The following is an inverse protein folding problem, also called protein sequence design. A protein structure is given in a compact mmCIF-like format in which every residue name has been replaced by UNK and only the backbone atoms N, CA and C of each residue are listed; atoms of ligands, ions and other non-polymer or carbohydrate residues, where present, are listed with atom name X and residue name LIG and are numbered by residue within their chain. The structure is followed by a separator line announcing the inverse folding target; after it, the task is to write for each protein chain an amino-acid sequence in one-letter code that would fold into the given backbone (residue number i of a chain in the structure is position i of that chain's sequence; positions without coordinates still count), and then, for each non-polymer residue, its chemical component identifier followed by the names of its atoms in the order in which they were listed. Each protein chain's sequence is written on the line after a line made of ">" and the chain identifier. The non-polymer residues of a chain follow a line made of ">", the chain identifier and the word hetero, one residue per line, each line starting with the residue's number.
data_IF_380688365363
#
_entry.id   IF_380688365363
#
_cell.length_a   1.000
_cell.length_b   1.000
_cell.length_c   1.000
_cell.angle_alpha   90.00
_cell.angle_beta   90.00
_cell.angle_gamma   90.00
#
_symmetry.space_group_name_H-M   'P 1'
#
loop_
_entity.id
_entity.type
_entity.pdbx_description
1 polymer ?
#
# COMPACT_ATOMS: atom_id res chain seq x y z
N UNK A 1 16.72 -42.10 -33.46
CA UNK A 1 16.73 -42.27 -32.52
C UNK A 1 17.37 -41.01 -31.96
N UNK A 2 16.42 -39.79 -30.78
CA UNK A 2 16.44 -38.76 -30.23
C UNK A 2 16.97 -38.84 -29.08
N UNK A 3 17.62 -37.83 -28.43
CA UNK A 3 18.62 -38.08 -27.38
C UNK A 3 18.13 -38.12 -25.84
N UNK A 4 17.18 -38.69 -25.82
CA UNK A 4 16.77 -39.47 -24.21
C UNK A 4 18.02 -39.96 -23.21
N UNK A 5 18.64 -39.76 -23.66
CA UNK A 5 19.85 -39.79 -22.60
C UNK A 5 20.73 -39.13 -22.20
N UNK A 6 20.09 -37.14 -22.31
CA UNK A 6 21.15 -36.66 -21.44
C UNK A 6 19.71 -35.92 -20.29
N UNK A 7 18.94 -36.55 -19.54
CA UNK A 7 18.42 -36.07 -18.65
C UNK A 7 18.97 -35.98 -16.64
N UNK A 8 20.30 -35.28 -17.58
CA UNK A 8 21.25 -35.19 -15.66
C UNK A 8 21.48 -33.93 -16.22
N UNK A 9 20.86 -33.26 -14.53
CA UNK A 9 21.49 -31.96 -14.02
C UNK A 9 22.09 -30.67 -14.83
N UNK A 10 21.13 -29.48 -14.83
CA UNK A 10 21.37 -28.38 -14.75
C UNK A 10 20.70 -27.75 -13.85
N UNK A 11 21.39 -27.95 -12.14
CA UNK A 11 21.24 -26.61 -11.52
C UNK A 11 22.45 -25.49 -12.51
N UNK A 12 21.70 -24.14 -12.03
CA UNK A 12 22.50 -23.08 -12.23
C UNK A 12 23.97 -24.01 -11.86
N UNK A 13 25.37 -23.08 -12.63
CA UNK A 13 26.60 -23.48 -12.05
C UNK A 13 26.69 -23.51 -10.52
N UNK A 14 26.14 -22.65 -9.76
CA UNK A 14 25.82 -22.91 -8.38
C UNK A 14 24.78 -23.61 -7.71
N UNK A 15 24.73 -24.62 -8.19
CA UNK A 15 23.36 -25.62 -7.71
C UNK A 15 22.17 -25.07 -7.01
N UNK A 16 21.85 -23.65 -8.05
CA UNK A 16 20.71 -23.16 -7.93
C UNK A 16 19.10 -23.80 -8.85
N UNK A 17 18.12 -23.31 -8.41
CA UNK A 17 16.76 -23.31 -9.28
C UNK A 17 17.00 -22.41 -10.35
N UNK A 18 16.67 -23.09 -12.08
CA UNK A 18 16.54 -22.80 -13.10
C UNK A 18 14.95 -21.61 -13.22
N UNK A 19 15.59 -20.69 -13.33
CA UNK A 19 14.56 -19.33 -13.26
C UNK A 19 13.93 -19.74 -15.47
N UNK A 20 12.30 -20.48 -15.57
CA UNK A 20 12.34 -20.94 -16.34
C UNK A 20 10.36 -20.43 -16.27
N UNK A 21 9.77 -19.70 -17.31
CA UNK A 21 8.56 -19.36 -17.22
C UNK A 21 7.46 -20.21 -18.45
N UNK A 22 6.18 -20.39 -18.09
CA UNK A 22 5.43 -21.36 -19.11
C UNK A 22 5.08 -20.60 -20.67
N UNK A 23 6.01 -19.45 -21.48
CA UNK A 23 6.15 -18.82 -22.22
C UNK A 23 6.76 -19.84 -23.18
N UNK A 24 7.66 -20.52 -22.33
CA UNK A 24 8.45 -20.83 -23.52
C UNK A 24 8.10 -22.74 -23.92
N UNK A 25 8.32 -23.17 -24.76
CA UNK A 25 8.16 -24.60 -25.03
C UNK A 25 8.64 -25.41 -23.68
N UNK A 26 7.01 -26.79 -23.49
CA UNK A 26 6.74 -27.62 -22.73
C UNK A 26 6.19 -28.61 -22.75
N UNK A 27 6.32 -29.71 -21.90
CA UNK A 27 5.98 -31.15 -22.16
C UNK A 27 4.30 -30.72 -21.88
N UNK A 28 3.01 -31.42 -22.61
CA UNK A 28 2.20 -30.73 -22.81
C UNK A 28 1.62 -32.19 -22.11
N UNK A 29 0.00 -32.22 -21.62
CA UNK A 29 -0.64 -33.63 -21.81
C UNK A 29 -2.14 -33.95 -22.58
N UNK A 30 -2.58 -34.87 -23.32
CA UNK A 30 -3.33 -35.02 -24.09
C UNK A 30 -4.50 -36.22 -22.92
N UNK A 31 -5.59 -36.26 -22.49
CA UNK A 31 -6.52 -37.03 -22.38
C UNK A 31 -6.59 -38.05 -22.93
N UNK A 32 -6.77 -39.33 -22.38
CA UNK A 32 -6.82 -40.50 -23.52
C UNK A 32 -7.62 -41.35 -22.90
N UNK A 33 -8.83 -42.26 -23.58
CA UNK A 33 -9.91 -43.41 -23.22
C UNK A 33 -10.58 -42.63 -21.41
N UNK A 34 -10.73 -41.73 -21.87
CA UNK A 34 -11.72 -40.27 -20.70
C UNK A 34 -11.08 -40.84 -19.53
N UNK A 35 -10.54 -41.45 -19.34
CA UNK A 35 -9.24 -41.67 -17.62
C UNK A 35 -7.98 -40.92 -17.25
N UNK A 36 -7.05 -41.64 -18.49
CA UNK A 36 -5.73 -41.62 -18.55
C UNK A 36 -5.01 -40.86 -19.52
N UNK A 37 -3.84 -40.24 -18.87
CA UNK A 37 -3.08 -38.97 -19.83
C UNK A 37 -2.00 -39.63 -20.46
N UNK A 38 -1.68 -39.08 -21.90
CA UNK A 38 -0.40 -39.29 -22.28
C UNK A 38 0.19 -37.67 -22.42
N UNK A 39 1.74 -37.83 -22.16
CA UNK A 39 2.21 -36.81 -22.08
C UNK A 39 3.52 -36.44 -23.21
N UNK A 40 3.54 -35.52 -23.64
CA UNK A 40 4.18 -35.05 -25.15
C UNK A 40 5.20 -34.40 -24.90
N UNK A 41 6.10 -33.93 -25.58
CA UNK A 41 7.76 -33.24 -25.60
C UNK A 41 7.27 -32.05 -26.01
N UNK A 42 8.52 -31.62 -25.89
CA UNK A 42 8.34 -30.26 -27.01
C UNK A 42 8.61 -30.53 -28.10
N UNK A 43 8.69 -31.56 -28.97
CA UNK A 43 8.44 -31.69 -30.14
C UNK A 43 7.08 -32.33 -30.45
N UNK A 44 6.09 -32.61 -29.79
CA UNK A 44 5.00 -33.28 -29.81
C UNK A 44 5.21 -34.60 -29.87
N UNK A 45 6.35 -35.63 -29.27
CA UNK A 45 6.56 -36.81 -29.16
C UNK A 45 6.08 -37.02 -27.89
N UNK A 46 5.31 -38.74 -27.98
CA UNK A 46 4.92 -38.99 -26.85
C UNK A 46 5.84 -39.70 -26.01
N UNK A 47 5.84 -38.90 -24.74
CA UNK A 47 7.03 -39.22 -23.32
C UNK A 47 6.57 -40.66 -22.75
N UNK A 48 7.70 -41.76 -23.07
CA UNK A 48 7.36 -43.01 -22.49
C UNK A 48 8.60 -43.01 -21.37
N UNK A 49 9.57 -42.65 -21.03
CA UNK A 49 10.91 -42.66 -20.36
C UNK A 49 10.24 -42.84 -18.50
N UNK A 50 10.54 -43.54 -17.64
CA UNK A 50 9.86 -43.93 -16.57
C UNK A 50 9.99 -43.02 -16.12
N UNK A 51 11.36 -42.14 -15.60
CA UNK A 51 11.82 -41.83 -14.99
C UNK A 51 11.27 -39.88 -14.96
N UNK A 52 10.98 -39.63 -16.12
CA UNK A 52 10.16 -38.31 -16.18
C UNK A 52 8.71 -38.61 -16.41
N UNK A 53 8.14 -39.65 -16.62
CA UNK A 53 6.64 -39.96 -16.21
C UNK A 53 6.68 -40.03 -14.29
N UNK A 54 7.39 -40.59 -13.83
CA UNK A 54 7.50 -40.69 -12.39
C UNK A 54 7.51 -38.84 -11.88
N UNK A 55 8.39 -38.44 -12.47
CA UNK A 55 8.37 -36.70 -11.47
C UNK A 55 7.10 -36.12 -12.38
N UNK A 56 6.70 -36.10 -13.18
CA UNK A 56 5.31 -35.45 -14.10
C UNK A 56 4.19 -35.88 -13.01
N UNK A 57 4.36 -37.38 -12.58
CA UNK A 57 3.37 -38.05 -11.93
C UNK A 57 3.10 -37.23 -10.54
N UNK A 58 4.42 -37.21 -9.77
CA UNK A 58 4.48 -36.35 -8.48
C UNK A 58 4.39 -35.07 -8.39
N UNK A 59 4.24 -34.32 -9.72
CA UNK A 59 3.56 -33.20 -9.28
C UNK A 59 2.10 -33.01 -9.18
N UNK A 60 1.35 -34.15 -9.24
CA UNK A 60 -0.04 -33.79 -8.50
C UNK A 60 -0.95 -33.29 -9.30
N UNK A 61 -0.61 -33.02 -10.67
CA UNK A 61 -1.47 -31.90 -11.40
C UNK A 61 -2.84 -32.44 -11.79
N UNK A 62 -4.09 -31.69 -11.36
CA UNK A 62 -5.17 -32.19 -10.97
C UNK A 62 -6.03 -32.37 -12.49
N UNK A 63 -6.73 -33.70 -12.73
CA UNK A 63 -7.17 -33.97 -14.13
C UNK A 63 -8.23 -33.30 -14.74
N UNK A 64 -8.61 -32.09 -13.65
CA UNK A 64 -9.64 -31.54 -14.27
C UNK A 64 -9.11 -30.02 -14.64
N UNK A 65 -7.70 -30.12 -14.81
CA UNK A 65 -6.72 -28.79 -15.09
C UNK A 65 -6.76 -28.94 -17.21
N UNK A 66 -7.05 -27.74 -17.75
CA UNK A 66 -7.29 -27.20 -18.76
C UNK A 66 -5.81 -26.60 -18.94
N UNK A 67 -5.50 -26.55 -20.67
CA UNK A 67 -4.04 -25.64 -20.96
C UNK A 67 -3.03 -26.27 -19.97
N UNK A 68 -2.64 -27.03 -19.95
CA UNK A 68 -1.41 -27.53 -18.83
C UNK A 68 -0.35 -27.44 -19.89
N UNK A 69 0.86 -26.99 -19.36
CA UNK A 69 2.46 -27.21 -19.36
C UNK A 69 3.09 -27.34 -18.04
N UNK A 70 3.37 -28.29 -18.90
CA UNK A 70 4.63 -28.90 -17.46
C UNK A 70 6.40 -28.74 -18.06
N UNK A 71 7.14 -28.24 -17.08
CA UNK A 71 8.51 -27.58 -17.58
C UNK A 71 9.37 -29.59 -17.91
N UNK A 72 10.15 -29.19 -18.77
CA UNK A 72 10.93 -30.05 -19.62
C UNK A 72 12.04 -30.22 -18.41
N UNK A 73 12.16 -29.12 -17.44
CA UNK A 73 13.47 -29.21 -16.40
C UNK A 73 13.04 -29.64 -15.35
N UNK A 74 13.92 -30.73 -14.52
CA UNK A 74 13.97 -31.05 -13.31
C UNK A 74 14.30 -30.38 -12.50
N UNK A 75 14.76 -29.30 -12.27
CA UNK A 75 14.99 -28.05 -11.63
C UNK A 75 14.64 -26.79 -11.62
N UNK A 76 13.78 -26.11 -12.67
CA UNK A 76 13.36 -25.45 -13.04
C UNK A 76 12.24 -24.79 -11.86
N UNK A 77 12.42 -23.89 -11.49
CA UNK A 77 11.59 -23.29 -10.17
C UNK A 77 9.74 -23.78 -10.21
N UNK A 78 9.68 -23.74 -11.61
CA UNK A 78 8.32 -23.66 -12.28
C UNK A 78 8.14 -24.77 -12.67
N UNK A 79 7.23 -25.91 -12.40
CA UNK A 79 7.34 -26.91 -12.64
C UNK A 79 6.16 -27.48 -13.31
N UNK A 80 5.23 -26.95 -13.23
CA UNK A 80 3.82 -27.21 -14.05
C UNK A 80 2.64 -25.43 -14.07
N UNK A 81 2.34 -25.42 -15.02
CA UNK A 81 0.96 -24.48 -14.81
C UNK A 81 -0.49 -25.57 -15.85
N UNK A 82 -1.41 -24.97 -15.20
CA UNK A 82 -2.58 -25.14 -16.22
C UNK A 82 -3.99 -23.96 -15.62
N UNK A 83 -5.07 -24.55 -16.04
CA UNK A 83 -6.22 -23.71 -15.94
C UNK A 83 -6.88 -24.50 -15.07
N UNK A 84 -7.64 -23.95 -14.24
CA UNK A 84 -9.09 -24.79 -13.04
C UNK A 84 -9.92 -24.49 -13.76
N UNK A 85 -11.30 -25.25 -13.29
CA UNK A 85 -12.58 -25.23 -14.14
C UNK A 85 -12.95 -23.61 -13.85
N UNK A 86 -12.26 -22.87 -13.44
CA UNK A 86 -12.94 -21.43 -13.71
C UNK A 86 -11.92 -20.61 -14.80
N UNK A 87 -11.04 -21.37 -15.36
CA UNK A 87 -10.41 -20.80 -16.47
C UNK A 87 -9.01 -19.73 -15.53
N UNK A 88 -8.59 -20.18 -14.23
CA UNK A 88 -7.49 -19.14 -13.38
C UNK A 88 -6.15 -20.39 -13.50
N UNK A 89 -5.09 -19.38 -14.18
CA UNK A 89 -3.50 -20.10 -13.91
C UNK A 89 -3.50 -20.52 -12.61
N UNK A 90 -3.38 -21.95 -12.90
CA UNK A 90 -2.39 -22.66 -11.21
C UNK A 90 -0.77 -22.86 -11.73
N UNK A 91 -0.17 -22.84 -10.48
CA UNK A 91 1.13 -23.14 -10.51
C UNK A 91 1.41 -24.68 -9.64
N UNK A 92 2.13 -25.19 -10.46
CA UNK A 92 2.97 -26.04 -8.78
C UNK A 92 4.88 -26.36 -9.76
N UNK A 93 5.11 -25.51 -8.35
CA UNK A 93 6.60 -25.16 -7.93
C UNK A 93 7.45 -26.87 -7.54
N UNK A 94 8.86 -26.04 -7.74
CA UNK A 94 9.27 -27.53 -7.27
C UNK A 94 9.83 -27.00 -5.53
N UNK A 95 9.72 -28.21 -5.25
CA UNK A 95 9.93 -28.83 -3.84
C UNK A 95 10.72 -27.68 -2.99
N UNK A 96 12.12 -27.44 -3.66
CA UNK A 96 12.94 -26.13 -3.00
C UNK A 96 12.63 -24.90 -3.25
N UNK A 97 11.59 -24.48 -4.39
CA UNK A 97 11.31 -22.88 -4.21
C UNK A 97 10.88 -22.45 -2.89
N UNK A 98 10.11 -23.09 -2.22
CA UNK A 98 9.28 -23.03 -1.07
C UNK A 98 10.58 -22.24 -0.08
N UNK A 99 11.47 -23.37 -0.19
CA UNK A 99 12.52 -23.02 0.88
C UNK A 99 13.48 -21.50 0.25
N UNK A 100 13.94 -21.55 -0.66
CA UNK A 100 14.56 -20.61 -1.22
C UNK A 100 13.75 -19.05 -1.29
N UNK A 101 12.73 -19.14 -1.23
CA UNK A 101 11.47 -17.95 -1.03
C UNK A 101 11.26 -18.00 0.12
N UNK A 102 11.31 -19.13 1.19
CA UNK A 102 10.78 -18.30 2.05
C UNK A 102 11.82 -17.77 3.16
N UNK A 103 13.33 -18.20 2.99
CA UNK A 103 14.43 -17.65 3.17
C UNK A 103 14.25 -15.90 2.50
N UNK A 104 13.95 -15.68 1.45
CA UNK A 104 13.96 -14.50 1.36
C UNK A 104 12.78 -13.61 1.60
N UNK A 105 11.78 -14.65 2.14
CA UNK A 105 10.52 -13.39 2.82
C UNK A 105 10.79 -12.96 4.19
N UNK A 106 11.38 -13.90 5.09
CA UNK A 106 12.01 -13.08 6.78
C UNK A 106 12.58 -12.29 6.13
N UNK A 107 13.73 -12.02 5.59
CA UNK A 107 14.57 -10.82 5.03
C UNK A 107 13.76 -9.04 4.66
N UNK A 108 12.68 -9.66 3.75
CA UNK A 108 12.02 -9.00 2.74
C UNK A 108 11.12 -8.52 4.01
N UNK A 109 10.46 -9.22 4.91
CA UNK A 109 9.41 -8.75 6.10
C UNK A 109 10.18 -7.65 7.23
N UNK A 110 11.72 -8.05 7.34
CA UNK A 110 11.96 -7.37 8.37
C UNK A 110 12.37 -5.71 8.07
N UNK A 111 12.99 -5.74 6.44
CA UNK A 111 13.12 -4.79 5.78
C UNK A 111 11.76 -3.95 5.80
N UNK A 112 10.74 -4.47 5.31
CA UNK A 112 9.39 -3.65 4.79
C UNK A 112 9.13 -3.22 6.66
N UNK A 113 9.58 -3.78 7.93
CA UNK A 113 9.29 -3.20 8.94
C UNK A 113 9.96 -2.01 9.25
N UNK A 114 11.44 -1.94 9.02
CA UNK A 114 12.10 -0.87 8.61
C UNK A 114 11.30 0.26 7.78
N UNK A 115 11.27 -0.19 6.77
CA UNK A 115 10.56 1.07 6.06
C UNK A 115 8.92 1.62 6.37
N UNK A 116 8.03 0.59 7.10
CA UNK A 116 7.04 1.24 7.24
C UNK A 116 7.09 2.30 7.94
N UNK A 117 7.43 3.16 8.66
CA UNK A 117 7.72 4.50 9.27
C UNK A 117 7.52 5.29 7.84
N UNK A 118 8.36 5.06 6.83
CA UNK A 118 8.80 6.25 5.69
C UNK A 118 6.83 6.34 5.10
N UNK A 119 6.47 4.53 4.53
CA UNK A 119 5.20 4.60 3.97
C UNK A 119 4.19 5.52 4.88
N UNK A 120 4.23 5.17 6.11
CA UNK A 120 2.97 6.15 7.14
C UNK A 120 3.12 7.01 6.75
N UNK A 121 4.64 7.89 7.02
CA UNK A 121 4.75 9.37 6.63
C UNK A 121 4.00 9.81 5.10
N UNK A 122 4.78 9.21 3.98
CA UNK A 122 4.07 9.04 3.07
C UNK A 122 2.59 9.40 2.91
N UNK A 123 2.04 8.83 3.67
CA UNK A 123 0.28 8.29 3.27
C UNK A 123 -0.05 9.13 4.15
N UNK A 124 0.48 9.88 5.05
CA UNK A 124 0.09 11.37 6.13
C UNK A 124 0.50 12.42 5.08
N UNK A 125 1.52 12.51 4.20
CA UNK A 125 1.20 13.70 3.52
C UNK A 125 0.34 13.51 2.31
N UNK A 126 0.23 12.84 1.73
CA UNK A 126 -0.79 12.52 0.63
C UNK A 126 -2.41 13.03 0.89
N UNK A 127 -2.96 12.20 2.76
CA UNK A 127 -3.85 12.63 2.81
C UNK A 127 -4.39 14.28 3.23
N UNK A 128 -3.33 14.94 3.56
CA UNK A 128 -3.34 16.37 3.55
C UNK A 128 -3.38 17.05 2.07
N UNK A 129 -3.21 16.34 1.00
CA UNK A 129 -3.49 17.04 -0.26
C UNK A 129 -4.92 17.63 -0.52
N UNK A 130 -5.26 18.91 -1.20
CA UNK A 130 -6.73 19.23 -1.33
C UNK A 130 -7.32 18.45 -2.87
N UNK A 131 -8.41 18.42 -2.84
CA UNK A 131 -9.50 17.65 -3.27
C UNK A 131 -9.46 16.31 -3.13
N UNK A 132 -9.27 15.39 -4.57
CA UNK A 132 -9.56 13.91 -4.08
C UNK A 132 -8.58 13.00 -5.15
N UNK A 133 -7.67 13.75 -5.22
CA UNK A 133 -6.23 13.51 -6.11
C UNK A 133 -6.02 11.41 -5.95
N UNK A 134 -5.60 10.98 -6.56
CA UNK A 134 -5.35 9.30 -6.43
C UNK A 134 -4.40 9.10 -5.52
N UNK A 135 -3.27 9.67 -4.87
CA UNK A 135 -2.41 9.70 -4.11
C UNK A 135 -3.05 9.55 -2.58
N UNK A 136 -4.23 10.64 -2.28
CA UNK A 136 -4.97 11.07 -1.16
C UNK A 136 -6.14 9.68 -1.21
N UNK A 137 -6.98 8.80 -2.47
CA UNK A 137 -7.54 8.01 -1.84
C UNK A 137 -6.82 6.71 -1.58
N UNK A 138 -5.62 6.43 -2.11
CA UNK A 138 -4.76 5.53 -2.61
C UNK A 138 -4.20 5.43 -0.41
N UNK A 139 -3.87 6.48 -0.56
CA UNK A 139 -3.18 6.65 1.11
C UNK A 139 -4.54 6.36 1.89
N UNK A 140 -5.56 6.45 2.26
CA UNK A 140 -6.88 5.94 2.56
C UNK A 140 -7.06 4.76 2.59
N UNK A 141 -6.82 4.03 1.37
CA UNK A 141 -6.61 2.21 1.44
C UNK A 141 -5.59 2.15 1.88
N UNK A 142 -4.60 2.45 2.27
CA UNK A 142 -3.11 1.96 3.01
C UNK A 142 -3.45 2.06 4.17
N UNK A 143 -3.79 3.02 5.12
CA UNK A 143 -4.48 3.55 6.29
C UNK A 143 -5.50 2.06 6.78
N UNK A 144 -6.54 1.82 5.77
CA UNK A 144 -7.29 0.99 6.29
C UNK A 144 -6.98 0.00 6.31
N UNK A 145 -5.63 -0.79 5.04
CA UNK A 145 -5.00 -1.85 5.11
C UNK A 145 -4.25 -1.95 6.41
N UNK A 146 -3.46 -1.22 6.90
CA UNK A 146 -2.93 -1.25 8.04
C UNK A 146 -4.02 -1.31 9.62
N UNK A 147 -4.82 -0.24 9.34
CA UNK A 147 -6.05 -0.57 10.44
C UNK A 147 -6.62 -2.08 10.65
N UNK A 148 -7.46 -2.34 9.71
CA UNK A 148 -8.30 -3.24 9.40
C UNK A 148 -7.80 -4.77 9.47
N UNK A 149 -6.62 -4.28 8.51
CA UNK A 149 -5.81 -5.90 8.26
C UNK A 149 -6.88 -6.41 6.88
N UNK A 150 -7.58 -5.58 5.94
CA UNK A 150 -8.50 -6.13 5.41
C UNK A 150 -7.57 -6.83 3.82
N UNK A 151 -7.52 -7.88 3.36
CA UNK A 151 -7.06 -8.16 1.98
C UNK A 151 -7.33 -6.45 0.85
N UNK A 152 -6.47 -6.75 0.30
CA UNK A 152 -6.17 -4.93 -0.59
C UNK A 152 -7.62 -6.00 -1.83
N UNK A 153 -7.93 -6.79 -2.47
CA UNK A 153 -8.79 -7.53 -3.16
C UNK A 153 -8.48 -7.01 -4.65
N UNK A 154 -8.63 -7.98 -5.48
CA UNK A 154 -8.66 -7.57 -7.35
C UNK A 154 -9.63 -8.08 -7.93
N UNK A 155 -10.29 -7.48 -8.91
CA UNK A 155 -11.65 -6.89 -9.40
C UNK A 155 -12.18 -8.21 -9.99
N UNK A 156 -11.47 -9.34 -10.10
CA UNK A 156 -11.14 -10.42 -11.35
C UNK A 156 -12.33 -11.33 -10.06
N UNK A 157 -11.26 -11.56 -8.95
CA UNK A 157 -12.35 -11.90 -7.55
C UNK A 157 -13.45 -11.87 -7.18
N UNK A 158 -13.72 -10.26 -7.38
CA UNK A 158 -14.93 -10.07 -6.85
C UNK A 158 -16.05 -10.29 -7.65
N UNK A 159 -16.15 -10.20 -8.88
CA UNK A 159 -17.15 -10.22 -10.00
C UNK A 159 -17.54 -12.02 -10.04
N UNK A 160 -16.37 -12.86 -9.78
CA UNK A 160 -15.87 -14.52 -9.92
C UNK A 160 -16.85 -15.02 -8.69
N UNK A 161 -16.69 -14.47 -7.38
CA UNK A 161 -16.67 -15.07 -6.09
C UNK A 161 -17.53 -14.83 -4.94
N UNK A 162 -18.04 -12.89 -5.82
CA UNK A 162 -18.45 -12.64 -4.80
C UNK A 162 -18.09 -12.31 -3.39
N UNK A 163 -16.38 -11.83 -3.52
CA UNK A 163 -15.91 -11.90 -2.59
C UNK A 163 -14.94 -10.97 -2.62
N UNK A 164 -14.82 -9.61 -1.57
CA UNK A 164 -14.43 -8.45 -1.74
C UNK A 164 -13.29 -7.93 -0.73
N UNK A 165 -12.16 -7.45 -1.42
CA UNK A 165 -11.19 -6.93 -0.58
C UNK A 165 -11.43 -5.24 -1.00
N UNK A 166 -9.96 -4.55 -0.28
CA UNK A 166 -10.57 -3.14 -0.21
C UNK A 166 -10.32 -2.31 -0.98
N UNK A 167 -9.66 -2.78 -2.53
CA UNK A 167 -10.07 -2.08 -3.77
C UNK A 167 -11.43 -2.52 -4.22
N UNK A 168 -12.12 -3.37 -4.36
CA UNK A 168 -13.26 -4.15 -4.66
C UNK A 168 -14.40 -3.89 -3.95
N UNK A 169 -14.08 -3.12 -2.77
CA UNK A 169 -15.48 -2.49 -1.62
C UNK A 169 -16.36 -1.77 -2.80
N UNK A 170 -18.11 -1.31 -2.73
CA UNK A 170 -18.95 -1.24 -3.16
C UNK A 170 -19.66 0.10 -2.13
N UNK A 171 -20.53 0.98 -2.45
CA UNK A 171 -21.11 2.01 -1.39
C UNK A 171 -21.79 0.95 -0.56
N UNK A 172 -22.81 -0.42 -0.87
CA UNK A 172 -23.19 -0.59 -0.08
C UNK A 172 -22.71 -1.89 0.88
N UNK A 173 -21.48 -1.61 0.92
CA UNK A 173 -20.39 -2.30 1.83
C UNK A 173 -20.32 -0.85 2.85
N UNK A 174 -20.38 -0.05 2.62
CA UNK A 174 -20.38 0.99 3.97
C UNK A 174 -21.28 1.89 4.50
N UNK A 175 -20.72 1.83 5.74
CA UNK A 175 -21.52 3.52 6.64
C UNK A 175 -21.23 3.99 7.11
N UNK A 176 -21.28 5.24 7.13
CA UNK A 176 -20.55 6.10 7.47
C UNK A 176 -21.59 7.03 9.15
N UNK A 177 -21.25 7.31 9.81
CA UNK A 177 -21.66 7.98 10.91
C UNK A 177 -20.49 9.10 11.29
N UNK A 178 -20.62 9.77 11.48
CA UNK A 178 -19.76 11.06 11.95
C UNK A 178 -18.45 10.87 11.55
N UNK A 179 -17.14 10.63 12.67
CA UNK A 179 -15.66 10.37 12.42
C UNK A 179 -15.49 8.62 12.14
N UNK A 180 -16.80 7.65 12.28
CA UNK A 180 -16.76 6.34 11.97
C UNK A 180 -17.02 5.75 10.23
N UNK A 181 -16.13 5.09 9.94
CA UNK A 181 -16.86 4.21 8.43
C UNK A 181 -16.44 2.60 8.99
N UNK A 182 -17.56 2.33 9.11
CA UNK A 182 -18.29 1.02 9.04
C UNK A 182 -18.00 0.12 7.71
N UNK A 183 -17.51 -0.88 7.57
CA UNK A 183 -16.82 -1.59 6.36
C UNK A 183 -17.46 -3.28 6.87
N UNK A 184 -18.70 -3.54 5.87
CA UNK A 184 -19.46 -4.98 6.06
C UNK A 184 -19.15 -5.69 4.33
N UNK A 185 -19.13 -6.99 4.23
CA UNK A 185 -18.93 -7.36 3.46
C UNK A 185 -18.49 -8.64 3.30
N UNK A 186 -18.86 -9.67 2.46
CA UNK A 186 -17.95 -10.90 2.57
C UNK A 186 -16.75 -11.37 1.30
N UNK A 187 -15.55 -11.41 2.46
CA UNK A 187 -14.21 -11.64 1.94
C UNK A 187 -14.07 -13.02 1.24
N UNK A 188 -12.62 -12.89 1.06
CA UNK A 188 -11.91 -14.18 0.66
C UNK A 188 -12.59 -15.69 1.41
N UNK A 189 -12.37 -16.51 0.64
CA UNK A 189 -13.74 -17.69 0.74
C UNK A 189 -14.77 -17.69 2.04
N UNK A 190 -15.64 -16.27 1.56
CA UNK A 190 -17.35 -16.50 2.30
C UNK A 190 -17.18 -15.80 3.47
N UNK A 191 -15.83 -15.41 3.98
CA UNK A 191 -16.12 -15.25 5.60
C UNK A 191 -16.24 -13.62 5.65
N UNK A 192 -17.43 -13.28 6.70
CA UNK A 192 -17.95 -11.92 6.64
C UNK A 192 -16.90 -11.50 7.26
N UNK A 193 -17.04 -9.79 6.86
CA UNK A 193 -16.33 -8.70 7.73
C UNK A 193 -17.14 -7.63 8.16
N UNK A 194 -16.91 -7.70 9.06
CA UNK A 194 -17.54 -6.50 9.94
C UNK A 194 -16.50 -5.41 10.75
N UNK A 195 -16.22 -4.34 10.31
CA UNK A 195 -15.09 -3.50 10.86
C UNK A 195 -15.48 -2.00 10.93
N UNK A 196 -15.53 -1.54 12.27
CA UNK A 196 -15.42 0.25 12.23
C UNK A 196 -14.09 0.80 12.16
N UNK A 197 -13.92 1.84 11.89
CA UNK A 197 -12.81 2.50 12.03
C UNK A 197 -13.48 3.86 12.10
N UNK A 198 -12.72 4.78 13.34
CA UNK A 198 -12.75 5.74 13.82
C UNK A 198 -11.92 6.76 13.54
N UNK A 199 -11.60 7.51 12.25
CA UNK A 199 -11.54 8.67 11.70
C UNK A 199 -11.81 9.20 10.61
N UNK A 200 -11.83 10.44 11.35
CA UNK A 200 -12.40 11.58 11.07
C UNK A 200 -11.68 12.00 9.28
N UNK A 201 -10.67 11.87 9.14
CA UNK A 201 -9.93 12.12 7.81
C UNK A 201 -10.51 10.82 7.05
N UNK A 202 -10.10 9.16 7.28
CA UNK A 202 -10.46 8.58 6.36
C UNK A 202 -12.12 9.18 6.28
N UNK A 203 -13.00 8.75 7.25
CA UNK A 203 -14.06 8.96 7.03
C UNK A 203 -14.66 10.39 6.16
N UNK A 204 -13.96 11.31 6.08
CA UNK A 204 -14.58 12.68 5.27
C UNK A 204 -13.96 12.29 3.89
N UNK A 205 -13.20 11.58 3.54
CA UNK A 205 -12.50 11.16 2.29
C UNK A 205 -13.51 9.87 1.71
N UNK A 206 -13.61 9.23 2.38
CA UNK A 206 -14.70 7.78 2.20
C UNK A 206 -16.28 8.25 2.01
N UNK A 207 -16.72 9.72 2.72
CA UNK A 207 -18.02 10.11 2.19
C UNK A 207 -17.90 10.92 0.71
N UNK A 208 -16.40 11.51 0.68
CA UNK A 208 -16.57 12.26 -0.75
C UNK A 208 -16.47 10.88 -2.00
N UNK A 209 -15.69 9.73 -1.51
CA UNK A 209 -15.85 9.01 -3.22
C UNK A 209 -17.18 7.82 -2.27
N UNK A 210 -18.29 8.13 -1.99
CA UNK A 210 -20.08 8.08 -2.28
C UNK A 210 -20.37 8.86 -2.53
N UNK A 211 -19.81 10.47 -3.04
CA UNK A 211 -20.48 11.63 -3.67
C UNK A 211 -20.47 11.22 -5.10
N UNK A 212 -19.35 10.43 -5.56
CA UNK A 212 -18.42 10.14 -7.00
C UNK A 212 -19.96 9.02 -7.55
N UNK A 213 -20.51 9.37 -8.50
CA UNK A 213 -21.38 8.23 -9.52
C UNK A 213 -20.15 7.29 -9.25
N UNK A 214 -21.17 5.61 -9.58
CA UNK A 214 -20.35 4.51 -9.81
C UNK A 214 -20.56 3.17 -8.71
N UNK A 215 -20.50 1.89 -8.74
CA UNK A 215 -20.14 1.08 -7.88
C UNK A 215 -19.01 0.59 -7.12
N UNK A 216 -18.09 1.57 -7.42
CA UNK A 216 -16.73 1.30 -6.62
C UNK A 216 -16.72 2.11 -4.99
N UNK A 217 -16.27 1.71 -3.78
CA UNK A 217 -16.22 2.67 -3.16
C UNK A 217 -14.74 3.49 -3.14
N UNK A 218 -13.74 3.55 -3.67
CA UNK A 218 -12.46 3.94 -3.38
C UNK A 218 -12.49 4.26 -5.20
N UNK A 219 -12.89 5.95 -5.22
CA UNK A 219 -12.59 6.27 -6.55
C UNK A 219 -12.02 7.80 -5.92
N UNK A 220 -11.35 7.88 -7.06
CA UNK A 220 -10.64 9.69 -7.01
C UNK A 220 -11.21 10.21 -8.57
N UNK A 221 -10.57 11.32 -8.36
CA UNK A 221 -11.27 12.23 -9.36
C UNK A 221 -9.73 13.16 -10.26
N UNK A 222 -9.30 12.66 -11.64
CA UNK A 222 -8.17 12.87 -12.30
C UNK A 222 -8.18 14.48 -12.68
N UNK A 223 -6.76 14.85 -13.82
CA UNK A 223 -6.92 16.52 -13.67
C UNK A 223 -7.72 17.03 -13.81
N UNK A 224 -8.64 15.80 -15.01
CA UNK A 224 -10.12 16.33 -16.04
C UNK A 224 -11.02 16.27 -15.07
N UNK A 225 -11.04 15.89 -13.65
CA UNK A 225 -12.23 15.62 -13.00
C UNK A 225 -13.22 14.11 -13.37
N UNK A 226 -12.46 13.66 -13.86
CA UNK A 226 -13.30 12.51 -14.18
C UNK A 226 -12.72 11.28 -13.02
N UNK A 227 -13.88 10.33 -12.96
CA UNK A 227 -14.14 9.38 -12.02
C UNK A 227 -12.74 7.96 -12.10
N UNK A 228 -12.12 7.79 -11.14
CA UNK A 228 -11.11 6.30 -11.70
C UNK A 228 -11.48 5.88 -10.31
N UNK A 229 -11.32 4.69 -10.70
CA UNK A 229 -11.48 3.22 -9.49
C UNK A 229 -9.82 3.15 -8.94
N UNK A 230 -9.70 2.48 -7.89
CA UNK A 230 -8.14 2.47 -7.34
C UNK A 230 -8.48 0.92 -7.24
N UNK A 231 -7.59 -0.23 -7.84
CA UNK A 231 -7.13 -1.29 -8.22
C UNK A 231 -5.82 -1.55 -7.28
N UNK A 232 -5.48 -2.94 -7.13
CA UNK A 232 -4.53 -3.50 -6.37
C UNK A 232 -3.53 -3.11 -6.98
N UNK A 233 -3.33 -3.04 -8.31
CA UNK A 233 -1.89 -2.47 -8.88
C UNK A 233 -1.44 -1.23 -8.66
N UNK A 234 -2.25 -0.70 -9.01
CA UNK A 234 -2.27 1.32 -8.36
C UNK A 234 -1.33 1.06 -6.83
N UNK A 235 -2.45 0.74 -6.25
CA UNK A 235 -1.97 0.61 -4.30
C UNK A 235 -0.31 -0.12 -4.12
N UNK A 236 -0.58 -1.32 -5.02
CA UNK A 236 1.23 -2.05 -4.96
C UNK A 236 2.40 -0.74 -5.86
N UNK A 237 1.65 -0.43 -6.51
CA UNK A 237 2.81 0.69 -6.66
C UNK A 237 3.19 1.89 -6.36
N UNK A 238 2.43 2.46 -5.57
CA UNK A 238 2.10 3.12 -4.24
C UNK A 238 3.28 2.87 -3.43
N UNK A 239 3.25 1.37 -2.83
CA UNK A 239 3.66 0.86 -2.03
C UNK A 239 5.42 0.42 -1.92
N UNK A 240 5.55 0.28 -3.64
CA UNK A 240 6.73 0.44 -3.80
C UNK A 240 7.76 1.65 -3.83
N UNK A 241 6.89 2.35 -4.42
CA UNK A 241 7.78 4.05 -4.63
C UNK A 241 7.69 4.57 -3.21
N UNK A 242 6.84 4.52 -2.30
CA UNK A 242 6.43 4.71 -0.57
C UNK A 242 7.57 4.25 -0.05
N UNK A 243 7.94 2.45 0.01
CA UNK A 243 8.72 2.12 0.70
C UNK A 243 9.92 1.85 0.03
N UNK A 244 10.43 2.49 -1.08
CA UNK A 244 11.52 2.58 -1.82
C UNK A 244 12.03 0.67 -1.75
N UNK A 245 11.18 -0.29 -2.15
CA UNK A 245 11.58 -1.54 -2.19
C UNK A 245 10.40 -2.61 -2.93
N UNK A 246 10.57 -3.42 -2.65
CA UNK A 246 8.91 -4.15 -3.58
C UNK A 246 7.93 -5.05 -2.78
N UNK A 247 7.78 -3.91 -2.03
CA UNK A 247 6.56 -3.83 -0.98
C UNK A 247 5.35 -3.88 -1.54
N UNK A 248 4.22 -5.21 -1.40
CA UNK A 248 3.21 -5.25 -1.67
C UNK A 248 2.19 -5.23 -0.53
N UNK A 249 0.86 -5.05 -0.81
CA UNK A 249 0.04 -5.15 0.44
C UNK A 249 -0.53 -6.30 1.28
N UNK A 250 0.38 -7.32 0.54
CA UNK A 250 0.64 -8.89 1.45
C UNK A 250 1.42 -8.49 2.39
N UNK A 251 2.55 -7.90 2.43
CA UNK A 251 3.57 -7.58 3.71
C UNK A 251 3.35 -6.88 4.60
N UNK A 252 2.08 -6.09 4.95
CA UNK A 252 1.29 -5.47 5.57
C UNK A 252 0.59 -6.30 6.56
N UNK A 253 -0.27 -7.43 6.03
CA UNK A 253 -1.17 -8.56 6.99
C UNK A 253 0.24 -9.37 7.36
N UNK A 254 1.41 -9.77 6.25
CA UNK A 254 2.51 -10.80 7.13
C UNK A 254 2.58 -10.05 8.14
N UNK A 255 3.46 -8.64 8.48
CA UNK A 255 3.85 -8.23 9.34
C UNK A 255 3.29 -8.05 10.52
N UNK A 256 1.45 -7.54 10.38
CA UNK A 256 0.85 -7.07 11.62
C UNK A 256 0.76 -8.95 11.79
N UNK A 257 0.39 -9.88 11.26
CA UNK A 257 0.24 -11.16 12.19
C UNK A 257 1.42 -11.26 13.19
N UNK A 258 2.79 -10.98 12.50
CA UNK A 258 3.88 -11.18 13.07
C UNK A 258 4.06 -10.67 14.72
N UNK A 259 3.57 -9.25 14.37
CA UNK A 259 3.60 -7.99 15.55
C UNK A 259 2.52 -8.46 16.57
N UNK A 260 1.44 -9.14 16.26
CA UNK A 260 0.18 -9.39 16.65
C UNK A 260 0.86 -10.91 17.68
N UNK A 261 1.18 -11.73 16.79
CA UNK A 261 1.60 -12.82 17.34
C UNK A 261 2.73 -13.09 18.57
N UNK A 262 3.69 -11.59 17.96
CA UNK A 262 4.69 -11.60 19.19
C UNK A 262 4.24 -11.00 20.57
N UNK A 263 3.63 -10.33 20.45
CA UNK A 263 2.74 -9.06 21.06
C UNK A 263 2.49 -10.39 22.56
N UNK A 264 1.58 -10.59 21.89
CA UNK A 264 0.68 -11.69 22.38
C UNK A 264 1.41 -12.48 23.14
N UNK A 265 2.64 -13.23 22.77
CA UNK A 265 3.55 -14.00 23.27
C UNK A 265 4.27 -13.31 24.32
N UNK A 266 4.70 -12.14 24.66
CA UNK A 266 5.07 -11.27 25.68
C UNK A 266 4.42 -11.60 26.89
N UNK A 267 3.21 -11.68 26.59
CA UNK A 267 2.27 -11.37 28.03
C UNK A 267 1.87 -13.12 28.29
N UNK A 268 2.43 -14.19 28.37
CA UNK A 268 2.24 -15.30 28.34
C UNK A 268 3.39 -16.46 28.77
N UNK A 269 3.65 -16.60 30.36
CA UNK A 269 4.43 -17.09 30.64
C UNK A 269 3.96 -18.54 30.44
N UNK A 270 5.21 -19.64 30.70
CA UNK A 270 5.21 -21.09 30.23
C UNK A 270 6.57 -21.97 31.58
N UNK A 271 5.82 -22.81 32.12
CA UNK A 271 6.68 -23.46 33.09
C UNK A 271 7.79 -24.29 32.39
N UNK A 272 7.19 -25.15 30.69
CA UNK A 272 7.83 -26.36 30.32
C UNK A 272 7.39 -26.12 29.10
N UNK A 273 8.02 -27.10 28.63
CA UNK A 273 8.23 -27.01 27.02
C UNK A 273 6.79 -27.21 26.17
N UNK A 274 5.77 -28.46 26.57
CA UNK A 274 4.46 -28.58 26.35
C UNK A 274 3.34 -27.42 26.62
N UNK A 275 3.49 -26.38 28.29
CA UNK A 275 2.87 -25.28 27.77
C UNK A 275 3.90 -24.87 27.08
N UNK A 276 4.54 -24.27 26.89
CA UNK A 276 4.85 -23.46 25.83
C UNK A 276 4.59 -23.66 24.27
N UNK A 277 4.25 -24.45 23.43
CA UNK A 277 3.76 -25.11 22.24
C UNK A 277 2.67 -25.04 22.68
N UNK A 278 1.58 -25.56 23.86
CA UNK A 278 0.38 -24.76 23.69
C UNK A 278 -0.13 -23.05 23.35
N UNK A 279 0.52 -22.11 24.37
CA UNK A 279 0.75 -20.98 24.29
C UNK A 279 0.72 -20.36 22.77
N UNK A 280 1.63 -21.43 21.48
CA UNK A 280 1.87 -20.85 20.80
C UNK A 280 1.02 -20.88 19.86
N UNK A 281 -0.12 -22.09 19.72
CA UNK A 281 -1.00 -22.98 19.35
C UNK A 281 -1.96 -21.87 19.64
N UNK A 282 -2.42 -21.32 20.79
CA UNK A 282 -3.43 -20.46 21.00
C UNK A 282 -2.85 -18.85 20.31
N UNK A 283 -2.25 -18.68 21.04
CA UNK A 283 -1.18 -17.05 20.11
C UNK A 283 -2.25 -17.57 18.45
N UNK A 284 -1.53 -18.69 17.72
CA UNK A 284 -1.78 -18.26 15.85
C UNK A 284 -3.52 -18.73 16.23
N UNK A 285 -4.37 -19.21 16.76
CA UNK A 285 -5.76 -19.08 16.64
C UNK A 285 -5.94 -18.01 16.83
N UNK A 286 -5.69 -17.17 17.69
CA UNK A 286 -5.96 -15.95 17.91
C UNK A 286 -5.96 -14.72 17.06
N UNK A 287 -4.60 -15.01 16.60
CA UNK A 287 -4.17 -14.19 14.81
C UNK A 287 -4.95 -14.70 13.68
N UNK A 288 -4.81 -15.40 13.61
CA UNK A 288 -6.17 -16.25 12.66
C UNK A 288 -7.60 -16.04 12.35
N UNK A 289 -7.77 -15.27 14.12
CA UNK A 289 -9.35 -15.24 13.73
C UNK A 289 -9.08 -13.30 13.44
N UNK A 290 -8.19 -12.86 14.15
CA UNK A 290 -7.98 -11.39 13.74
C UNK A 290 -7.78 -11.03 12.38
N UNK A 291 -6.89 -12.19 11.64
CA UNK A 291 -6.14 -11.86 10.28
C UNK A 291 -7.66 -12.68 9.17
N UNK A 292 -8.91 -12.86 9.65
CA UNK A 292 -9.69 -13.74 8.69
C UNK A 292 -8.88 -15.19 8.11
N UNK A 293 -8.18 -15.92 8.51
CA UNK A 293 -7.60 -17.27 7.89
C UNK A 293 -7.50 -18.37 8.87
N UNK A 294 -7.49 -19.34 8.54
CA UNK A 294 -7.49 -21.00 9.30
C UNK A 294 -6.07 -20.47 9.71
N UNK A 295 -6.05 -21.65 11.15
CA UNK A 295 -4.80 -21.52 11.80
C UNK A 295 -3.44 -22.03 10.82
N UNK A 296 -4.05 -23.10 10.22
CA UNK A 296 -3.27 -23.83 9.24
C UNK A 296 -2.66 -22.87 8.45
N UNK A 297 -2.87 -21.63 7.56
CA UNK A 297 -2.76 -20.62 6.74
C UNK A 297 -1.57 -19.93 7.63
N UNK A 298 -1.99 -19.53 9.18
CA UNK A 298 -1.47 -18.55 9.93
C UNK A 298 0.00 -19.07 10.52
N UNK A 299 0.14 -20.39 10.88
CA UNK A 299 1.32 -21.63 10.31
C UNK A 299 2.36 -21.53 9.80
N UNK A 300 1.42 -21.33 8.28
CA UNK A 300 2.43 -21.40 7.78
C UNK A 300 3.51 -20.12 7.27
N UNK A 301 2.94 -18.74 8.27
CA UNK A 301 3.80 -17.60 8.28
C UNK A 301 4.75 -17.92 8.81
N UNK A 302 5.98 -17.05 8.24
CA UNK A 302 7.37 -16.86 8.87
C UNK A 302 7.45 -17.33 10.07
N UNK A 303 6.68 -16.19 10.61
CA UNK A 303 6.52 -14.71 12.08
C UNK A 303 6.43 -15.98 13.63
N UNK A 304 5.12 -16.78 13.54
CA UNK A 304 4.40 -17.65 14.68
C UNK A 304 5.84 -18.20 14.47
N UNK A 305 6.92 -19.01 13.75
CA UNK A 305 8.05 -19.34 14.01
C UNK A 305 9.48 -19.11 14.76
N UNK A 306 9.72 -17.93 14.07
CA UNK A 306 10.19 -17.17 14.89
C UNK A 306 9.83 -16.82 16.10
N UNK A 307 8.39 -16.44 15.96
CA UNK A 307 8.22 -16.12 17.69
C UNK A 307 8.49 -16.93 18.86
N UNK A 308 8.13 -17.99 17.95
CA UNK A 308 8.47 -19.62 18.43
C UNK A 308 9.46 -19.58 19.51
N UNK A 309 10.66 -19.89 18.35
CA UNK A 309 12.07 -20.03 18.28
C UNK A 309 12.70 -19.25 19.54
N UNK A 310 12.19 -17.44 19.89
CA UNK A 310 12.80 -16.91 20.77
C UNK A 310 12.35 -17.14 21.98
N UNK A 311 10.53 -17.81 22.07
CA UNK A 311 9.77 -17.60 23.31
C UNK A 311 10.12 -19.02 23.64
N UNK A 312 10.74 -19.93 22.84
CA UNK A 312 11.13 -21.50 23.75
C UNK A 312 12.65 -21.37 24.00
N UNK A 313 13.56 -20.42 24.23
CA UNK A 313 14.50 -19.74 24.18
C UNK A 313 14.75 -19.72 25.85
N UNK A 314 14.58 -20.60 26.92
CA UNK A 314 15.08 -20.35 28.01
C UNK A 314 15.89 -19.10 28.46
N UNK A 315 14.41 -18.02 29.32
CA UNK A 315 16.00 -17.43 29.67
C UNK A 315 17.18 -17.92 30.60
N UNK A 316 18.09 -17.12 30.75
CA UNK A 316 19.00 -17.49 31.67
C UNK A 316 18.81 -18.12 33.08
N UNK A 317 18.96 -19.09 33.36
CA UNK A 317 18.93 -18.86 34.91
C UNK A 317 19.64 -18.13 35.22
N UNK A 318 18.97 -17.22 36.52
CA UNK A 318 19.86 -16.48 37.06
C UNK A 318 21.19 -17.01 37.84
N UNK A 319 22.54 -16.62 37.91
CA UNK A 319 23.80 -17.11 38.52
C UNK A 319 23.23 -18.05 39.82
N UNK A 320 23.96 -18.46 40.61
CA UNK A 320 23.59 -19.19 41.62
C UNK A 320 23.91 -17.83 42.70
N UNK A 321 23.49 -17.76 44.01
CA UNK A 321 24.24 -16.45 44.64
C UNK A 321 25.41 -17.03 44.93
N UNK A 322 26.19 -15.58 44.95
CA UNK A 322 27.69 -16.01 45.46
C UNK A 322 27.92 -16.50 46.81
N UNK A 323 28.66 -17.07 47.01
CA UNK A 323 29.35 -17.47 48.46
C UNK A 323 29.45 -16.44 49.08
N UNK A 324 28.55 -16.80 50.39
CA UNK A 324 29.25 -16.00 51.75
C UNK A 324 30.52 -15.25 51.99
N UNK A 325 30.58 -14.27 51.84
CA UNK A 325 31.93 -13.62 51.70
C UNK A 325 32.88 -14.04 53.15
N UNK A 326 34.07 -14.07 53.55
CA UNK A 326 35.25 -14.69 54.36
C UNK A 326 34.80 -13.71 55.42
N UNK A 327 34.92 -14.86 56.46
CA UNK A 327 34.78 -13.40 57.97
C UNK A 327 35.83 -12.12 57.86
N UNK A 328 35.13 -10.85 58.11
CA UNK A 328 36.30 -9.78 57.98
C UNK A 328 36.81 -10.06 58.70
N UNK A 329 38.54 -9.84 58.58
CA UNK A 329 39.72 -9.32 59.71
C UNK A 329 39.34 -8.62 60.92
N UNK A 330 39.75 -8.62 61.97
CA UNK A 330 39.71 -7.07 62.90
C UNK A 330 40.04 -5.98 62.62
N UNK A 331 39.58 -4.90 63.21
CA UNK A 331 39.83 -3.23 62.06
C UNK A 331 41.45 -2.98 62.87
N UNK A 332 41.88 -2.67 62.22
CA UNK A 332 43.41 -2.09 62.49
C UNK A 332 43.29 -1.02 63.68
N UNK A 333 44.17 -0.53 64.23
CA UNK A 333 44.09 0.56 65.29
C UNK A 333 44.39 2.10 64.38
N UNK A 334 43.63 3.10 65.42
CA UNK A 334 43.33 4.56 65.13
C UNK A 334 44.41 5.06 64.69
N UNK A 335 43.90 5.77 63.78
CA UNK A 335 45.48 6.96 63.53
C UNK A 335 45.67 7.91 64.44
N UNK A 336 46.11 8.70 64.67
CA UNK A 336 46.51 9.49 65.28
C UNK A 336 46.23 11.02 65.16
N UNK A 337 45.66 11.89 65.87
CA UNK A 337 44.73 13.48 65.60
C UNK A 337 45.80 14.42 64.36
N UNK A 338 44.57 14.73 63.80
CA UNK A 338 45.07 16.17 62.71
C UNK A 338 45.82 17.19 63.36
N UNK A 339 46.45 17.93 62.78
CA UNK A 339 46.70 19.25 63.25
C UNK A 339 45.94 20.19 63.33
N UNK A 340 45.92 21.22 63.86
CA UNK A 340 44.91 22.60 64.22
C UNK A 340 44.60 22.91 62.74
N UNK A 341 43.55 23.00 62.35
CA UNK A 341 43.00 24.31 61.43
C UNK A 341 43.56 25.88 61.28
N UNK A 342 44.08 26.23 60.65
CA UNK A 342 44.15 27.71 61.07
C UNK A 342 42.58 28.30 60.44
N UNK A 343 42.63 29.90 61.20
CA UNK A 343 41.37 30.65 61.05
C UNK A 343 40.58 31.03 59.75
N UNK A 344 39.67 30.89 59.29
CA UNK A 344 39.00 30.90 58.03
C UNK A 344 39.14 32.58 57.66
N UNK A 345 39.57 32.70 56.21
CA UNK A 345 39.43 34.06 55.60
C UNK A 345 38.31 34.99 55.53
N UNK A 346 38.69 36.34 55.90
CA UNK A 346 37.21 37.17 56.32
C UNK A 346 36.32 37.10 54.80
N UNK A 347 34.84 37.18 55.35
CA UNK A 347 33.97 37.52 54.10
C UNK A 347 34.08 38.37 52.82
N UNK A 348 34.07 37.80 51.74
CA UNK A 348 34.22 38.53 50.18
C UNK A 348 33.45 39.77 50.22
N UNK A 349 33.85 41.00 49.89
CA UNK A 349 32.89 41.91 49.74
C UNK A 349 31.51 41.57 48.89
N UNK A 350 30.49 42.07 49.01
CA UNK A 350 29.55 41.69 47.96
C UNK A 350 29.44 41.91 46.22
N UNK A 351 29.26 41.04 45.38
CA UNK A 351 29.35 41.54 44.22
C UNK A 351 28.60 43.37 43.87
N UNK A 352 29.20 44.12 43.11
CA UNK A 352 28.59 45.02 42.60
C UNK A 352 27.42 44.68 41.81
N UNK A 353 26.16 45.30 42.60
CA UNK A 353 25.15 45.47 41.56
C UNK A 353 24.89 45.69 40.11
N UNK A 354 24.62 45.15 39.80
CA UNK A 354 24.33 45.10 37.49
C UNK A 354 23.92 46.45 37.63
N UNK A 355 24.82 47.47 36.84
CA UNK A 355 24.14 48.05 36.11
C UNK A 355 22.65 48.43 35.52
N UNK A 356 21.70 49.31 35.48
CA UNK A 356 20.88 49.79 35.52
C UNK A 356 20.27 49.01 33.96
N UNK A 357 19.49 48.19 33.62
CA UNK A 357 19.05 47.91 32.11
C UNK A 357 18.93 48.80 30.88
N UNK A 358 19.47 49.09 30.20
CA UNK A 358 19.59 50.17 29.04
C UNK A 358 17.86 50.78 29.18
N UNK A 359 18.08 52.42 28.86
CA UNK A 359 16.52 52.58 28.75
C UNK A 359 16.11 51.69 27.02
N UNK A 360 14.61 51.70 27.06
CA UNK A 360 14.24 51.06 25.76
C UNK A 360 14.39 51.86 24.37
N UNK A 361 14.98 51.26 23.85
CA UNK A 361 15.40 51.96 22.47
C UNK A 361 14.26 52.55 21.93
N UNK A 362 14.38 53.54 21.44
CA UNK A 362 13.47 54.25 20.66
C UNK A 362 12.49 54.06 19.74
N UNK A 363 11.29 53.76 19.88
CA UNK A 363 10.51 53.13 18.58
C UNK A 363 11.11 53.22 17.62
N UNK A 364 11.42 52.51 16.33
CA UNK A 364 12.06 52.45 15.08
C UNK A 364 11.10 53.40 14.54
N UNK A 365 11.80 54.16 13.56
CA UNK A 365 10.86 55.43 12.63
C UNK A 365 9.84 54.48 11.77
N UNK A 366 8.51 55.52 11.88
CA UNK A 366 7.48 54.62 11.25
C UNK A 366 8.25 54.35 9.59
N UNK A 367 7.25 53.31 9.27
CA UNK A 367 7.99 52.88 8.15
C UNK A 367 7.80 54.57 7.17
N UNK A 368 8.14 54.51 5.68
CA UNK A 368 8.20 55.93 4.84
C UNK A 368 7.13 55.51 4.45
N UNK A 369 6.01 56.92 4.55
CA UNK A 369 5.23 56.73 3.66
C UNK A 369 4.67 56.51 2.21
N UNK A 370 4.12 55.62 2.00
CA UNK A 370 4.00 55.01 0.57
C UNK A 370 4.14 56.18 -0.03
N UNK A 371 4.66 56.60 -1.28
CA UNK A 371 4.87 57.75 -1.97
C UNK A 371 3.28 58.33 -2.37
N UNK A 372 3.13 59.41 -1.97
CA UNK A 372 1.83 60.30 -2.61
C UNK A 372 2.16 60.00 -4.46
N UNK A 373 0.02 59.55 -4.34
CA UNK A 373 -0.16 59.71 -5.42
C UNK A 373 0.47 60.37 -6.55
N UNK A 374 0.51 60.27 -7.93
CA UNK A 374 1.26 61.12 -8.77
C UNK A 374 -0.29 61.84 -8.74
N UNK A 375 0.52 63.75 -9.18
CA UNK A 375 -0.55 65.08 -9.39
C UNK A 375 -1.81 64.24 -10.19
N UNK A 376 -3.18 64.37 -10.01
CA UNK A 376 -4.21 64.74 -11.11
C UNK A 376 -3.51 65.51 -12.47
N UNK A 377 -3.64 64.38 -13.49
CA UNK A 377 -3.40 65.09 -14.88
C UNK A 377 -3.71 66.67 -15.15
N UNK A 378 -3.27 67.49 -15.46
CA UNK A 378 -3.81 69.09 -16.03
C UNK A 378 -5.25 68.89 -16.89
N UNK A 379 -5.84 69.67 -16.59
CA UNK A 379 -6.76 69.89 -17.30
C UNK A 379 -6.60 70.48 -19.09
N UNK A 380 -7.18 69.88 -19.66
CA UNK A 380 -7.16 69.91 -21.44
C UNK A 380 -7.06 72.07 -21.26
N UNK A 381 -6.32 71.76 -21.90
CA UNK A 381 -6.05 73.23 -22.82
C UNK A 381 -7.55 73.76 -23.83
N UNK A 382 -8.02 75.16 -23.45
CA UNK A 382 -9.26 75.12 -23.88
C UNK A 382 -8.53 75.99 -25.49
N UNK A 383 -9.47 74.98 -26.80
CA UNK A 383 -9.20 75.60 -28.14
C UNK A 383 -9.38 77.13 -28.49
N UNK A 384 -8.38 77.27 -29.38
CA UNK A 384 -8.38 78.95 -29.61
C UNK A 384 -9.68 79.36 -30.72
N UNK A 385 -10.34 81.02 -30.44
CA UNK A 385 -11.09 81.48 -30.91
C UNK A 385 -10.96 81.82 -32.59
N UNK A 386 -12.14 81.01 -33.45
CA UNK A 386 -12.51 81.37 -34.46
C UNK A 386 -13.27 82.90 -34.81
N UNK A 387 -12.63 83.08 -35.71
CA UNK A 387 -13.24 84.46 -36.00
C UNK A 387 -14.85 84.52 -37.29
N UNK A 388 -15.36 85.41 -37.10
CA UNK A 388 -16.58 85.76 -37.29
C UNK A 388 -16.21 86.82 -38.91
N UNK A 389 -17.06 86.06 -40.04
CA UNK A 389 -17.60 86.86 -40.92
C UNK A 389 -18.78 86.12 -41.55
N UNK A 390 -20.06 85.95 -41.67
CA UNK A 390 -20.99 87.41 -42.49
C UNK A 390 -21.62 86.89 -43.71
N UNK A 391 -23.00 86.78 -43.12
CA UNK A 391 -24.13 86.65 -44.62
C UNK A 391 -24.22 85.28 -45.44
N UNK A 392 -24.94 84.71 -45.84
CA UNK A 392 -26.51 84.70 -45.83
C UNK A 392 -27.17 83.63 -47.20
N UNK A 393 -28.75 83.66 -47.07
CA UNK A 393 -29.78 82.83 -46.51
C UNK A 393 -30.34 81.55 -47.17
N UNK A 394 -31.97 81.32 -46.73
CA UNK A 394 -32.01 79.84 -46.60
C UNK A 394 -32.43 79.19 -47.95
N UNK A 395 -33.23 77.86 -47.68
CA UNK A 395 -34.63 77.69 -47.40
C UNK A 395 -34.67 76.49 -46.32
N UNK A 396 -36.07 76.43 -46.12
CA UNK A 396 -37.22 75.75 -45.11
C UNK A 396 -37.12 74.14 -45.87
N UNK A 397 -38.50 73.28 -44.83
CA UNK A 397 -38.07 72.13 -44.12
C UNK A 397 -38.33 70.67 -44.74
N UNK A 398 -38.39 69.79 -44.09
CA UNK A 398 -39.45 68.60 -44.31
C UNK A 398 -39.53 67.93 -42.32
N UNK A 399 -40.59 67.76 -42.09
CA UNK A 399 -40.78 66.18 -41.17
C UNK A 399 -40.82 65.45 -40.89
N UNK A 400 -41.25 64.52 -39.70
CA UNK A 400 -40.45 64.19 -38.65
C UNK A 400 -40.53 62.23 -38.93
N UNK A 401 -39.97 61.63 -38.81
CA UNK A 401 -40.00 60.32 -38.26
C UNK A 401 -40.61 58.95 -38.59
N UNK A 402 -39.71 57.92 -39.41
CA UNK A 402 -40.30 56.32 -38.92
C UNK A 402 -39.72 55.69 -38.03
N UNK A 403 -40.30 54.71 -37.51
CA UNK A 403 -39.51 53.48 -36.72
C UNK A 403 -38.82 52.18 -36.67
N UNK A 404 -38.30 52.20 -36.01
CA UNK A 404 -36.85 50.55 -35.84
C UNK A 404 -38.30 49.77 -36.01
N UNK A 405 -37.31 48.74 -36.99
CA UNK A 405 -37.86 47.10 -37.41
C UNK A 405 -37.51 46.04 -36.21
N UNK A 406 -38.14 45.42 -36.45
CA UNK A 406 -38.54 44.20 -35.44
C UNK A 406 -37.20 43.21 -35.67
N UNK A 407 -36.51 42.41 -34.94
CA UNK A 407 -35.48 41.05 -35.64
C UNK A 407 -36.05 39.76 -34.88
N UNK A 408 -36.14 38.72 -36.03
CA UNK A 408 -36.67 37.50 -35.32
C UNK A 408 -35.43 36.30 -35.14
N UNK A 409 -36.08 35.50 -34.55
CA UNK A 409 -34.82 34.75 -33.53
C UNK A 409 -34.18 33.18 -34.41
N UNK A 410 -33.12 32.39 -34.49
CA UNK A 410 -32.64 31.59 -35.45
C UNK A 410 -33.96 31.02 -35.96
N UNK A 411 -33.95 29.89 -37.07
CA UNK A 411 -34.71 28.89 -37.66
C UNK A 411 -33.65 27.11 -37.46
N UNK A 412 -34.52 26.63 -36.77
CA UNK A 412 -33.80 25.08 -36.27
C UNK A 412 -32.98 24.45 -38.02
N UNK A 413 -32.17 24.10 -38.00
CA UNK A 413 -31.50 23.07 -39.11
C UNK A 413 -32.44 21.55 -39.07
N UNK A 414 -32.26 21.78 -40.13
CA UNK A 414 -32.98 20.33 -40.73
C UNK A 414 -31.63 19.16 -40.97
N UNK A 415 -32.27 17.74 -41.21
CA UNK A 415 -30.72 16.95 -41.14
C UNK A 415 -30.76 16.17 -42.81
N UNK A 416 -29.25 15.81 -42.70
CA UNK A 416 -28.67 15.86 -44.00
C UNK A 416 -28.86 14.11 -44.02
N UNK A 417 -29.50 13.63 -45.15
CA UNK A 417 -29.76 12.37 -45.83
C UNK A 417 -28.44 12.07 -46.26
N UNK A 418 -27.69 11.07 -46.73
CA UNK A 418 -26.88 10.09 -47.50
C UNK A 418 -26.44 8.67 -47.26
N UNK A 419 -25.91 7.88 -48.15
CA UNK A 419 -27.22 6.72 -48.00
C UNK A 419 -26.08 5.49 -47.68
N UNK A 420 -26.55 3.93 -47.60
CA UNK A 420 -26.45 3.27 -46.84
C UNK A 420 -25.20 2.04 -47.27
N UNK A 421 -24.39 1.73 -46.37
CA UNK A 421 -23.30 0.37 -46.89
C UNK A 421 -24.11 -0.69 -47.40
N UNK A 422 -23.76 -1.66 -48.28
CA UNK A 422 -24.08 -2.49 -48.51
C UNK A 422 -23.37 -3.56 -47.75
N UNK A 423 -24.22 -4.90 -47.69
CA UNK A 423 -23.96 -6.18 -47.02
C UNK A 423 -22.38 -6.99 -46.48
N UNK A 424 -22.39 -7.64 -45.95
CA UNK A 424 -21.71 -8.38 -45.56
C UNK A 424 -21.44 -10.06 -46.43
N UNK A 425 -20.51 -10.14 -46.89
CA UNK A 425 -20.52 -11.57 -47.64
C UNK A 425 -19.54 -12.65 -46.96
N UNK A 426 -19.64 -13.91 -46.64
CA UNK A 426 -19.16 -14.88 -46.14
C UNK A 426 -18.80 -15.36 -45.13
#
# INVERSE_FOLDING_TARGET
>A
MANHGQEAAARDVNGNLVYLDDTRPGYTRARVNGTTFHYFDTDGKRITHPATLARIRALAIPPAYQEVWISPLAHSHLQATGRDARGRKQYRYHADWARQRDATKYQSLAEFGARLPRIRRQAERDLRAAGLPQAKVIAVVVRLLEDTLIRIGAREYARANRSYGLTTLTRRHATLRGDQLRLRFRGKSGVAHNVTVRDRRIARVAKRCLDIPGQQLFQYLDERGEPHGVDSETVNAYLRAAGAGDFTAKHYRTWAGSVLAYAALQGRPYQDERQARQEVVDVIRQVARRLANTPAVCRACPAPTAAHATHTRRPPTPPPPPPPPPPTPPPPPPPPPPPARPPPPPPAPPPPTPPPPPPPLPPPPPPPLPPLPPPPPPPPTPPPPRPSATHAPPPSPPLPHPLRPYRPPPAPRHPTASPPPPHPAV
#
